data_IF_655064778831
#
_entry.id   IF_655064778831
#
_cell.length_a   1.000
_cell.length_b   1.000
_cell.length_c   1.000
_cell.angle_alpha   90.00
_cell.angle_beta   90.00
_cell.angle_gamma   90.00
#
_symmetry.space_group_name_H-M   'P 1'
#
loop_
_entity.id
_entity.type
_entity.pdbx_description
1 polymer ?
#
# COMPACT_ATOMS: atom_id res chain seq x y z
N UNK A 1 -4.81 -11.46 14.26
CA UNK A 1 -3.91 -10.28 13.58
C UNK A 1 -3.55 -10.53 12.49
N UNK A 2 -5.30 -10.07 11.83
CA UNK A 2 -5.89 -9.64 10.06
C UNK A 2 -5.17 -8.86 10.01
N UNK A 3 -5.91 -7.62 10.95
CA UNK A 3 -6.87 -6.11 10.49
C UNK A 3 -5.19 -5.35 10.71
N UNK A 4 -4.16 -5.64 11.18
CA UNK A 4 -3.11 -4.55 11.62
C UNK A 4 -2.36 -4.89 10.14
N UNK A 5 -2.17 -6.06 9.88
CA UNK A 5 -1.84 -6.18 8.50
C UNK A 5 -2.11 -5.89 7.14
N UNK A 6 -3.39 -5.57 6.89
CA UNK A 6 -3.87 -4.77 5.65
C UNK A 6 -4.33 -2.97 6.40
N UNK A 7 -4.42 -3.07 7.53
CA UNK A 7 -4.37 -1.48 7.83
C UNK A 7 -2.88 -0.72 7.79
N UNK A 8 -1.74 -1.64 7.80
CA UNK A 8 -0.75 -1.08 7.31
C UNK A 8 0.00 -0.98 5.85
N UNK A 9 -0.98 -1.72 4.90
CA UNK A 9 -1.51 -1.56 3.21
C UNK A 9 -1.55 -0.17 2.45
N UNK A 10 -2.94 0.73 3.70
CA UNK A 10 -2.99 1.91 3.62
C UNK A 10 -2.69 3.20 3.99
N UNK A 11 -1.67 2.38 5.11
CA UNK A 11 -0.28 3.33 5.52
C UNK A 11 0.96 3.94 4.53
N UNK A 12 0.86 2.91 3.79
CA UNK A 12 2.18 2.95 2.48
C UNK A 12 1.34 3.41 1.58
N UNK A 13 0.62 3.06 0.94
CA UNK A 13 0.05 3.53 -0.17
C UNK A 13 -0.13 5.17 0.19
N UNK A 14 -1.05 5.24 0.89
CA UNK A 14 -1.13 6.47 1.66
C UNK A 14 -0.17 7.26 1.87
N UNK A 15 0.79 6.69 2.53
CA UNK A 15 2.10 7.78 2.37
C UNK A 15 2.69 7.99 0.86
N UNK A 16 2.70 7.14 0.21
CA UNK A 16 3.43 7.38 -1.01
C UNK A 16 2.52 8.09 -1.52
N UNK A 17 1.15 8.07 -1.62
CA UNK A 17 0.00 9.46 -2.24
C UNK A 17 1.11 10.64 -1.83
N UNK A 18 0.52 11.08 -0.53
CA UNK A 18 0.76 11.84 0.18
C UNK A 18 2.24 12.58 -0.40
N UNK A 19 3.44 11.79 -0.38
CA UNK A 19 4.57 11.92 -0.82
C UNK A 19 4.77 12.76 -2.55
N UNK A 20 4.16 12.05 -2.90
CA UNK A 20 3.87 12.60 -4.83
C UNK A 20 2.56 13.59 -5.06
N UNK A 21 1.50 13.91 -4.34
CA UNK A 21 0.68 14.88 -4.47
C UNK A 21 0.71 16.10 -3.54
N UNK A 22 1.20 15.98 -2.15
CA UNK A 22 0.73 16.74 -1.32
C UNK A 22 1.98 17.82 -1.29
N UNK A 23 1.32 19.19 -1.51
CA UNK A 23 1.70 20.62 -1.34
C UNK A 23 2.97 20.82 -0.29
N UNK A 24 2.80 19.75 0.74
CA UNK A 24 3.56 19.44 2.15
C UNK A 24 5.01 19.38 1.82
N UNK A 25 5.32 18.93 0.48
CA UNK A 25 6.38 18.57 0.19
C UNK A 25 6.71 19.04 -1.05
N UNK A 26 6.53 20.25 -1.35
CA UNK A 26 6.69 20.96 -2.70
C UNK A 26 8.25 22.05 -2.51
N UNK A 27 8.76 22.02 -1.62
CA UNK A 27 10.10 22.43 -1.28
C UNK A 27 10.91 21.44 -1.65
N UNK A 28 10.47 20.16 -1.66
CA UNK A 28 11.32 18.88 -2.24
C UNK A 28 11.67 18.73 -3.76
N UNK A 29 12.68 18.63 -4.29
CA UNK A 29 12.74 18.11 -5.90
C UNK A 29 11.56 17.29 -6.15
N UNK A 30 11.18 17.39 -7.26
CA UNK A 30 9.93 16.28 -7.60
C UNK A 30 10.68 14.90 -7.70
N UNK A 31 12.00 14.96 -8.54
CA UNK A 31 12.82 13.58 -8.66
C UNK A 31 13.26 13.12 -7.01
N UNK A 32 13.25 13.98 -6.24
CA UNK A 32 13.64 13.09 -4.90
C UNK A 32 12.97 12.54 -4.23
N UNK A 33 11.41 12.71 -4.40
CA UNK A 33 10.05 12.36 -4.14
C UNK A 33 9.38 11.27 -4.42
N UNK A 34 9.85 11.68 -5.93
CA UNK A 34 9.17 10.30 -6.78
C UNK A 34 10.20 9.12 -6.23
N UNK A 35 11.65 9.50 -6.08
CA UNK A 35 12.93 8.42 -6.04
C UNK A 35 12.27 7.37 -4.36
N UNK A 36 11.11 8.59 -3.45
CA UNK A 36 11.04 8.24 -1.98
C UNK A 36 9.83 7.45 -2.41
N UNK A 37 9.24 7.53 -3.39
CA UNK A 37 7.78 6.95 -3.18
C UNK A 37 7.88 5.66 -3.70
N UNK A 38 8.50 5.72 -4.79
CA UNK A 38 8.52 4.26 -5.49
C UNK A 38 8.79 3.30 -4.76
N UNK A 39 9.83 3.23 -3.46
CA UNK A 39 10.22 1.92 -3.18
C UNK A 39 8.35 1.62 -1.94
N UNK A 40 8.01 2.77 -1.94
CA UNK A 40 6.72 3.04 -0.83
C UNK A 40 5.04 2.42 -1.84
N UNK A 41 5.14 2.64 -2.58
CA UNK A 41 4.25 2.19 -3.84
C UNK A 41 4.43 0.90 -4.22
N UNK A 42 5.62 0.26 -4.28
CA UNK A 42 6.16 -0.89 -4.92
C UNK A 42 5.50 -1.48 -3.74
N UNK A 43 6.15 -1.68 -2.47
CA UNK A 43 6.36 -2.63 -1.29
C UNK A 43 4.43 -2.44 -0.82
N UNK A 44 3.88 -1.33 -0.94
CA UNK A 44 2.36 -0.99 -0.93
C UNK A 44 1.71 -2.01 -1.76
N UNK A 45 2.10 -1.97 -2.70
CA UNK A 45 1.47 -3.09 -3.96
C UNK A 45 1.64 -3.95 -3.85
N UNK A 46 2.76 -4.62 -3.62
CA UNK A 46 2.87 -6.02 -3.32
C UNK A 46 2.43 -6.58 -2.28
N UNK A 47 1.88 -5.37 -1.19
CA UNK A 47 1.14 -5.90 0.37
C UNK A 47 -0.01 -5.74 0.21
N UNK A 48 -0.49 -4.92 -1.01
CA UNK A 48 -1.88 -5.25 -0.98
C UNK A 48 -2.64 -6.55 -1.55
N UNK A 49 -1.85 -6.89 -2.80
CA UNK A 49 -1.86 -8.17 -3.42
C UNK A 49 -1.66 -9.68 -2.10
N UNK A 50 -1.12 -9.55 -1.40
CA UNK A 50 -0.87 -10.47 -0.61
C UNK A 50 -2.21 -10.37 0.57
N UNK A 51 -2.41 -9.00 1.07
CA UNK A 51 -3.62 -9.18 1.60
C UNK A 51 -5.25 -9.82 0.65
N UNK A 52 -5.33 -9.31 -0.59
CA UNK A 52 -6.53 -9.78 -1.42
C UNK A 52 -6.31 -10.87 -1.82
N UNK A 53 -5.31 -11.93 -1.65
CA UNK A 53 -5.11 -12.93 -1.69
C UNK A 53 -5.55 -14.01 -0.56
N UNK A 54 -5.31 -13.16 0.92
CA UNK A 54 -6.13 -13.64 2.02
C UNK A 54 -7.56 -13.47 2.17
N UNK A 55 -8.18 -12.96 1.49
CA UNK A 55 -8.83 -12.61 1.64
C UNK A 55 -9.91 -13.33 0.69
N UNK A 56 -9.57 -13.17 -0.76
CA UNK A 56 -9.63 -14.66 -1.67
C UNK A 56 -9.63 -16.00 -0.86
N UNK A 57 -8.60 -16.35 -0.20
CA UNK A 57 -8.86 -17.79 -0.02
C UNK A 57 -9.86 -17.75 1.49
N UNK A 58 -10.04 -17.01 2.49
CA UNK A 58 -10.92 -16.99 3.39
C UNK A 58 -12.40 -17.14 3.31
N UNK A 59 -12.59 -16.00 1.90
CA UNK A 59 -14.06 -16.60 1.58
C UNK A 59 -14.74 -17.18 0.92
N UNK A 60 -13.59 -17.78 -0.57
CA UNK A 60 -13.83 -18.56 -1.51
C UNK A 60 -13.36 -19.94 -1.44
N UNK A 61 -12.67 -20.63 -0.30
CA UNK A 61 -12.70 -21.64 0.20
C UNK A 61 -13.51 -22.04 0.89
N UNK A 62 -14.35 -21.54 1.50
CA UNK A 62 -15.60 -21.85 2.71
C UNK A 62 -16.79 -22.12 1.55
N UNK A 63 -16.83 -22.33 0.28
CA UNK A 63 -18.11 -22.10 -0.56
C UNK A 63 -17.85 -23.44 -1.42
N UNK A 64 -16.63 -24.30 -0.98
CA UNK A 64 -16.58 -25.60 -1.48
C UNK A 64 -16.56 -26.52 -1.22
N UNK A 65 -16.94 -26.83 0.32
CA UNK A 65 -17.54 -27.58 1.60
C UNK A 65 -19.11 -27.57 1.27
#
# INVERSE_FOLDING_TARGET
MTIFGTAMVFFYLGLAYILLFSTMFSYVDVTLRTFFAIPFLLYGVYRAIGSYRRIKETFFERDEE
#
